data_IF_196423259178
#
_entry.id   IF_196423259178
#
_cell.length_a   1.000
_cell.length_b   1.000
_cell.length_c   1.000
_cell.angle_alpha   90.00
_cell.angle_beta   90.00
_cell.angle_gamma   90.00
#
_symmetry.space_group_name_H-M   'P 1'
#
loop_
_entity.id
_entity.type
_entity.pdbx_description
1 polymer ?
#
# COMPACT_ATOMS: atom_id res chain seq x y z
N UNK A 1 15.84 -23.41 23.70
CA UNK A 1 15.70 -21.85 24.25
C UNK A 1 14.11 -21.46 24.27
N UNK A 2 13.63 -21.41 24.46
CA UNK A 2 12.26 -20.31 25.16
C UNK A 2 11.59 -20.23 23.95
N UNK A 3 10.70 -20.42 23.23
CA UNK A 3 9.93 -19.90 22.01
C UNK A 3 9.38 -18.50 22.44
N UNK A 4 10.13 -17.57 22.54
CA UNK A 4 10.21 -16.06 23.34
C UNK A 4 8.91 -15.46 21.83
N UNK A 5 7.68 -15.65 21.55
CA UNK A 5 6.90 -14.93 20.76
C UNK A 5 5.49 -15.56 20.79
N UNK A 6 4.69 -15.43 21.71
CA UNK A 6 2.81 -15.05 21.10
C UNK A 6 3.16 -13.68 20.27
N UNK A 7 3.49 -13.62 18.99
CA UNK A 7 3.46 -12.55 18.55
C UNK A 7 2.41 -12.46 17.68
N UNK A 8 1.50 -11.82 18.40
CA UNK A 8 -0.04 -11.65 17.43
C UNK A 8 0.10 -10.82 16.29
N UNK A 9 -0.24 -11.95 15.30
CA UNK A 9 -0.06 -11.39 13.84
C UNK A 9 -1.36 -10.26 13.64
N UNK A 10 -1.00 -9.20 12.69
CA UNK A 10 -2.35 -8.50 12.13
C UNK A 10 -3.80 -9.33 11.46
N UNK A 11 -3.52 -10.27 11.09
CA UNK A 11 -4.50 -11.68 10.64
C UNK A 11 -5.51 -11.88 12.10
N UNK A 12 -5.03 -12.01 13.40
CA UNK A 12 -5.62 -12.68 14.86
C UNK A 12 -6.46 -11.15 15.10
N UNK A 13 -6.52 -10.23 14.14
CA UNK A 13 -7.33 -8.81 14.82
C UNK A 13 -8.64 -9.23 13.88
N UNK A 14 -9.58 -8.67 14.58
CA UNK A 14 -10.74 -8.57 13.92
C UNK A 14 -11.09 -7.37 12.94
N UNK A 15 -11.76 -7.27 11.46
CA UNK A 15 -11.75 -6.33 10.33
C UNK A 15 -12.17 -5.07 11.20
N UNK A 16 -11.57 -3.78 10.97
CA UNK A 16 -11.86 -2.67 11.93
C UNK A 16 -13.35 -2.23 11.46
N UNK A 17 -13.53 -2.60 10.02
CA UNK A 17 -14.83 -1.79 9.19
C UNK A 17 -15.89 -3.13 9.30
N UNK A 18 -15.92 -3.99 10.06
CA UNK A 18 -16.93 -5.12 9.82
C UNK A 18 -17.16 -6.03 11.04
N UNK A 19 -15.67 -6.09 12.12
CA UNK A 19 -15.57 -6.94 12.84
C UNK A 19 -15.41 -8.25 12.57
N UNK A 20 -15.33 -8.72 10.83
CA UNK A 20 -15.28 -10.40 10.47
C UNK A 20 -13.94 -10.37 10.79
N UNK A 21 -13.41 -11.95 10.83
CA UNK A 21 -11.80 -12.09 10.48
C UNK A 21 -11.37 -11.66 9.54
N UNK A 22 -9.94 -11.74 9.23
CA UNK A 22 -8.55 -11.19 8.50
C UNK A 22 -8.31 -12.84 7.65
N UNK A 23 -7.95 -12.88 6.61
CA UNK A 23 -6.56 -13.34 6.18
C UNK A 23 -5.80 -13.13 5.58
N UNK A 24 -4.59 -13.46 5.65
CA UNK A 24 -3.42 -13.23 4.94
C UNK A 24 -3.78 -13.31 3.34
N UNK A 25 -3.67 -12.78 2.65
CA UNK A 25 -3.60 -13.08 1.07
C UNK A 25 -2.24 -13.22 0.44
N UNK A 26 -1.61 -12.43 0.69
CA UNK A 26 -0.09 -12.03 0.35
C UNK A 26 0.80 -12.00 0.91
N UNK A 27 2.15 -12.47 0.73
CA UNK A 27 3.21 -11.78 1.73
C UNK A 27 4.39 -12.02 0.53
N UNK A 28 5.14 -10.91 0.39
CA UNK A 28 6.33 -10.92 -0.35
C UNK A 28 7.45 -10.00 0.49
N UNK A 29 8.72 -10.18 0.03
CA UNK A 29 9.71 -9.54 0.64
C UNK A 29 10.59 -8.20 -0.48
N UNK A 30 10.66 -7.04 -0.50
CA UNK A 30 11.19 -6.24 -1.36
C UNK A 30 12.55 -5.71 -0.94
N UNK A 31 13.48 -5.73 -1.81
CA UNK A 31 14.72 -5.24 -1.46
C UNK A 31 14.60 -4.02 -1.56
N UNK A 32 15.05 -3.10 -0.84
CA UNK A 32 15.49 -2.17 -0.98
C UNK A 32 17.06 -1.44 -0.92
N UNK A 33 16.89 -0.47 -1.54
CA UNK A 33 18.69 -0.23 -1.86
C UNK A 33 18.70 1.05 -0.52
N UNK A 34 19.64 1.29 0.30
CA UNK A 34 19.88 2.66 0.61
C UNK A 34 21.54 2.90 0.69
N UNK A 35 21.66 3.59 1.27
CA UNK A 35 23.00 4.36 1.42
C UNK A 35 24.23 3.53 1.61
N UNK A 36 23.64 2.31 2.72
CA UNK A 36 24.64 1.49 3.63
C UNK A 36 24.01 0.29 2.72
N UNK A 37 23.83 -0.01 1.80
CA UNK A 37 24.18 -1.22 0.83
C UNK A 37 22.17 -2.03 0.43
N UNK A 38 21.81 -2.86 1.14
CA UNK A 38 20.33 -3.65 0.82
C UNK A 38 19.84 -3.70 1.81
N UNK A 39 18.15 -3.20 1.94
CA UNK A 39 17.06 -3.41 3.15
C UNK A 39 16.50 -4.54 2.37
N UNK A 40 16.16 -5.87 3.33
CA UNK A 40 15.06 -7.06 2.89
C UNK A 40 14.01 -6.57 3.81
N UNK A 41 12.73 -5.85 3.20
CA UNK A 41 11.43 -5.69 3.42
C UNK A 41 10.43 -6.54 3.41
N UNK A 42 10.09 -7.40 4.59
CA UNK A 42 9.22 -8.29 4.68
C UNK A 42 7.98 -7.46 4.44
N UNK A 43 6.36 -7.77 3.23
CA UNK A 43 5.42 -6.82 3.36
C UNK A 43 3.95 -8.45 3.19
N UNK A 44 3.28 -8.28 4.53
CA UNK A 44 2.35 -8.61 4.27
C UNK A 44 0.98 -7.90 4.05
N UNK A 45 0.44 -8.81 3.15
CA UNK A 45 -1.04 -8.19 3.02
C UNK A 45 -2.50 -8.98 3.66
N UNK A 46 -3.19 -8.35 4.16
CA UNK A 46 -4.24 -9.15 5.00
C UNK A 46 -5.70 -8.51 3.92
N UNK A 47 -6.75 -9.09 4.13
CA UNK A 47 -7.84 -9.25 3.58
C UNK A 47 -8.95 -9.41 5.08
N UNK A 48 -10.32 -8.48 4.56
CA UNK A 48 -11.28 -9.32 5.10
C UNK A 48 -12.12 -10.41 4.32
N UNK A 49 -12.36 -11.53 5.65
CA UNK A 49 -13.01 -12.56 5.00
C UNK A 49 -14.37 -12.09 4.57
N UNK A 50 -15.54 -11.20 4.88
CA UNK A 50 -15.95 -10.87 4.83
C UNK A 50 -16.41 -9.89 3.45
N UNK A 51 -17.21 -10.63 2.23
CA UNK A 51 -17.09 -10.13 0.63
C UNK A 51 -17.47 -8.90 0.71
N UNK A 52 -18.33 -8.51 0.87
CA UNK A 52 -19.33 -6.95 1.12
C UNK A 52 -18.56 -6.42 1.88
N UNK A 53 -17.93 -6.81 2.52
CA UNK A 53 -17.11 -5.52 3.67
C UNK A 53 -15.70 -5.57 2.96
N UNK A 54 -15.05 -6.49 2.46
CA UNK A 54 -13.99 -6.28 1.33
C UNK A 54 -14.09 -5.43 -0.17
N UNK A 55 -15.20 -5.79 -0.86
CA UNK A 55 -15.49 -5.41 -1.53
C UNK A 55 -15.99 -3.99 -1.90
N UNK A 56 -16.67 -3.74 -0.66
CA UNK A 56 -16.76 -2.03 -0.75
C UNK A 56 -15.41 -0.90 -0.39
N UNK A 57 -14.28 -1.68 0.19
CA UNK A 57 -13.10 -1.10 0.43
C UNK A 57 -12.17 -1.43 -0.86
N UNK A 58 -12.53 -2.30 -1.64
CA UNK A 58 -11.85 -2.32 -2.85
C UNK A 58 -12.07 -1.16 -3.56
N UNK A 59 -13.01 -0.81 -3.88
CA UNK A 59 -13.77 0.19 -4.62
C UNK A 59 -13.25 1.49 -3.83
N UNK A 60 -13.53 2.06 -2.66
CA UNK A 60 -13.26 2.77 -2.21
C UNK A 60 -11.49 3.22 -2.37
N UNK A 61 -10.74 2.10 -2.35
CA UNK A 61 -9.11 2.28 -2.28
C UNK A 61 -9.16 2.58 -3.98
N UNK A 62 -9.50 2.03 -4.64
CA UNK A 62 -9.50 2.04 -6.33
C UNK A 62 -9.96 3.58 -6.91
N UNK A 63 -11.13 4.04 -6.26
CA UNK A 63 -10.75 5.62 -6.31
C UNK A 63 -9.83 6.24 -5.96
N UNK A 64 -9.41 5.92 -4.41
CA UNK A 64 -8.66 7.11 -4.60
C UNK A 64 -7.26 6.89 -4.98
N UNK A 65 -7.09 5.53 -5.26
CA UNK A 65 -5.94 5.20 -6.51
C UNK A 65 -5.93 6.11 -7.65
N UNK A 66 -7.06 6.19 -8.42
CA UNK A 66 -7.06 7.12 -9.57
C UNK A 66 -6.93 8.48 -9.14
N UNK A 67 -7.39 8.64 -8.14
CA UNK A 67 -7.51 10.10 -7.63
C UNK A 67 -5.89 10.97 -7.56
N UNK A 68 -5.14 9.85 -6.49
CA UNK A 68 -3.66 10.30 -6.58
C UNK A 68 -2.73 9.92 -7.35
N UNK A 69 -3.02 9.53 -8.94
CA UNK A 69 -2.44 9.23 -9.85
C UNK A 69 -3.01 10.29 -10.81
N UNK A 70 -3.82 11.01 -10.94
CA UNK A 70 -4.55 11.87 -11.39
C UNK A 70 -3.95 13.27 -11.23
N UNK A 71 -3.88 13.20 -9.81
CA UNK A 71 -2.75 14.39 -9.26
C UNK A 71 -1.18 14.64 -9.49
N UNK A 72 -1.26 12.73 -9.50
CA UNK A 72 0.55 13.04 -9.59
C UNK A 72 0.73 13.19 -11.56
N UNK A 73 0.06 12.63 -12.37
CA UNK A 73 -0.23 13.55 -13.54
C UNK A 73 -0.13 14.92 -13.55
N UNK A 74 -0.96 15.30 -13.41
CA UNK A 74 -1.20 16.86 -13.46
C UNK A 74 0.44 16.96 -13.01
N UNK A 75 0.75 17.44 -11.83
CA UNK A 75 1.73 17.87 -11.12
C UNK A 75 3.00 17.24 -11.89
N UNK A 76 3.06 16.53 -12.97
CA UNK A 76 4.37 16.34 -13.89
C UNK A 76 3.94 16.90 -14.93
N UNK A 77 2.67 16.81 -15.80
CA UNK A 77 2.68 17.69 -16.88
C UNK A 77 3.23 19.32 -16.54
N UNK A 78 2.64 19.80 -15.34
CA UNK A 78 2.45 21.05 -14.93
C UNK A 78 4.11 21.44 -14.45
N UNK A 79 5.07 20.64 -13.91
CA UNK A 79 6.19 20.58 -13.91
C UNK A 79 7.11 20.63 -15.56
N UNK A 80 7.08 19.57 -16.67
CA UNK A 80 7.10 19.95 -18.09
C UNK A 80 6.66 21.02 -18.48
N UNK A 81 5.70 21.56 -18.19
CA UNK A 81 5.51 23.01 -18.87
C UNK A 81 5.83 24.05 -18.35
N UNK A 82 6.44 24.20 -16.90
CA UNK A 82 7.09 25.02 -16.84
C UNK A 82 8.91 24.90 -16.89
N UNK A 83 8.91 23.77 -17.18
CA UNK A 83 10.37 23.91 -17.61
C UNK A 83 10.73 23.94 -19.44
N UNK A 84 9.85 23.94 -20.43
CA UNK A 84 9.78 23.83 -21.83
C UNK A 84 9.28 25.40 -21.58
N UNK A 85 8.55 26.28 -21.17
CA UNK A 85 8.43 27.49 -20.92
C UNK A 85 9.95 28.79 -21.04
N UNK A 86 11.09 27.99 -19.82
CA UNK A 86 12.19 28.45 -19.35
C UNK A 86 13.35 28.23 -20.64
N UNK A 87 12.99 26.93 -21.72
CA UNK A 87 14.09 26.71 -22.90
C UNK A 87 14.04 27.66 -23.97
N UNK A 88 12.64 28.13 -24.11
CA UNK A 88 12.58 29.08 -24.97
C UNK A 88 13.00 30.31 -25.36
N UNK A 89 13.79 30.66 -26.24
CA UNK A 89 15.14 31.52 -26.70
C UNK A 89 14.39 32.78 -26.59
#
# INVERSE_FOLDING_TARGET
>A
MPKIGNSKTYSDYPCDRCGSKRRVSRTWTEKILNDNGFMLLEHTQTICTNKDCQDKFEKVLSEETEKREKIRLERANNALRKTNIKISP
#
